data_IF_082676604687
#
_entry.id   IF_082676604687
#
_cell.length_a   1.000
_cell.length_b   1.000
_cell.length_c   1.000
_cell.angle_alpha   90.00
_cell.angle_beta   90.00
_cell.angle_gamma   90.00
#
_symmetry.space_group_name_H-M   'P 1'
#
loop_
_entity.id
_entity.type
_entity.pdbx_description
1 polymer ?
#
# COMPACT_ATOMS: atom_id res chain seq x y z
N UNK A 1 5.17 4.79 -28.72
CA UNK A 1 5.23 5.34 -27.22
C UNK A 1 5.48 4.02 -26.20
N UNK A 2 6.64 4.33 -25.14
CA UNK A 2 6.71 3.51 -24.33
C UNK A 2 5.62 3.11 -23.25
N UNK A 3 5.12 2.35 -22.81
CA UNK A 3 4.14 2.42 -21.39
C UNK A 3 5.09 2.58 -20.42
N UNK A 4 4.84 3.33 -19.55
CA UNK A 4 4.79 4.06 -18.29
C UNK A 4 3.97 3.14 -17.33
N UNK A 5 5.65 2.56 -16.22
CA UNK A 5 5.04 1.87 -15.12
C UNK A 5 5.48 2.86 -13.81
N UNK A 6 5.08 2.74 -13.19
CA UNK A 6 5.00 3.87 -12.10
C UNK A 6 4.93 2.75 -10.28
N UNK A 7 6.20 3.31 -9.65
CA UNK A 7 6.11 2.24 -8.50
C UNK A 7 5.93 3.68 -7.41
N UNK A 8 4.83 3.01 -6.50
CA UNK A 8 4.16 3.89 -5.41
C UNK A 8 4.82 2.92 -3.77
N UNK A 9 5.52 3.91 -3.04
CA UNK A 9 5.91 2.51 -1.73
C UNK A 9 6.19 4.09 -0.87
N UNK A 10 5.95 3.83 0.62
CA UNK A 10 6.47 4.42 2.12
C UNK A 10 7.73 4.02 2.43
N UNK A 11 8.45 3.53 1.61
CA UNK A 11 10.13 2.50 1.78
C UNK A 11 10.71 2.65 0.74
N UNK A 12 12.30 1.99 0.91
CA UNK A 12 13.21 2.49 -0.08
C UNK A 12 12.91 1.35 -1.03
N UNK A 13 12.73 1.31 -2.36
CA UNK A 13 12.09 0.16 -3.56
C UNK A 13 13.63 0.28 -4.15
N UNK A 14 14.89 0.89 -3.93
CA UNK A 14 15.51 0.98 -4.71
C UNK A 14 16.38 -0.11 -5.32
N UNK A 15 16.45 -1.09 -4.83
CA UNK A 15 16.96 -2.86 -5.07
C UNK A 15 16.19 -3.41 -5.69
N UNK A 16 14.69 -3.44 -5.93
CA UNK A 16 13.38 -3.92 -6.50
C UNK A 16 13.60 -3.28 -8.15
N UNK A 17 13.57 -1.22 -7.61
CA UNK A 17 13.64 -1.04 -9.02
C UNK A 17 14.32 -1.50 -10.00
N UNK A 18 16.14 -1.60 -9.68
CA UNK A 18 17.04 -1.97 -10.27
C UNK A 18 16.98 -3.67 -10.24
N UNK A 19 16.35 -4.44 -9.58
CA UNK A 19 16.17 -5.26 -10.15
C UNK A 19 15.03 -5.64 -11.48
N UNK A 20 13.84 -5.06 -11.52
CA UNK A 20 13.01 -5.10 -12.04
C UNK A 20 12.92 -4.06 -13.72
N UNK A 21 14.40 -3.45 -13.44
CA UNK A 21 14.80 -2.45 -14.78
C UNK A 21 15.46 -3.12 -15.41
N UNK A 22 16.42 -4.63 -14.52
CA UNK A 22 17.07 -5.17 -15.84
C UNK A 22 16.23 -6.21 -16.31
N UNK A 23 14.82 -6.41 -15.92
CA UNK A 23 14.11 -7.81 -16.55
C UNK A 23 13.06 -7.29 -17.22
N UNK A 24 12.57 -5.82 -17.09
CA UNK A 24 11.97 -5.25 -18.50
C UNK A 24 12.00 -5.34 -19.76
N UNK A 25 11.28 -5.15 -20.55
CA UNK A 25 11.64 -5.50 -22.21
C UNK A 25 12.03 -3.22 -22.25
N UNK A 26 13.01 -2.93 -21.80
CA UNK A 26 13.12 -1.14 -21.99
C UNK A 26 13.05 -0.62 -23.35
N UNK A 27 11.95 -1.24 -24.74
CA UNK A 27 12.14 -1.02 -25.68
C UNK A 27 10.35 -0.70 -25.52
N UNK A 28 9.67 -1.16 -25.23
CA UNK A 28 8.29 -1.33 -25.09
C UNK A 28 7.71 -0.77 -23.72
N UNK A 29 8.49 -0.59 -22.33
CA UNK A 29 8.23 -0.35 -21.38
C UNK A 29 8.99 0.72 -20.71
N UNK A 30 8.54 2.09 -19.62
CA UNK A 30 9.55 2.90 -18.98
C UNK A 30 9.14 2.94 -17.60
N UNK A 31 10.29 1.62 -16.63
CA UNK A 31 9.88 2.39 -15.50
C UNK A 31 10.26 3.71 -14.96
N UNK A 32 9.18 4.27 -14.38
CA UNK A 32 9.34 5.62 -13.67
C UNK A 32 10.06 5.37 -12.03
N UNK A 33 11.26 6.17 -11.70
CA UNK A 33 12.42 6.00 -10.57
C UNK A 33 11.11 6.29 -9.28
N UNK A 34 10.94 5.41 -8.52
CA UNK A 34 9.74 6.23 -7.21
C UNK A 34 10.54 7.59 -6.27
N UNK A 35 9.52 8.32 -6.46
CA UNK A 35 10.20 9.24 -5.53
C UNK A 35 10.20 8.67 -4.16
N UNK A 36 11.54 9.42 -3.28
CA UNK A 36 10.88 9.07 -1.35
C UNK A 36 10.27 10.12 -1.14
N UNK A 37 9.02 10.40 -1.80
CA UNK A 37 8.10 11.19 -0.93
C UNK A 37 7.11 10.88 0.34
N UNK A 38 6.29 11.33 0.88
CA UNK A 38 5.48 10.19 1.64
C UNK A 38 4.39 9.63 0.65
N UNK A 39 4.01 8.37 1.22
CA UNK A 39 2.98 7.24 0.02
C UNK A 39 1.94 8.47 -0.29
N UNK A 40 1.33 8.93 0.40
CA UNK A 40 -0.05 9.91 0.78
C UNK A 40 0.32 11.11 -0.67
N UNK A 41 1.58 11.62 -0.54
CA UNK A 41 1.99 12.79 -1.35
C UNK A 41 2.22 12.07 -2.86
N UNK A 42 2.63 10.88 -3.11
CA UNK A 42 3.32 10.19 -4.05
C UNK A 42 1.69 9.63 -5.05
N UNK A 43 0.97 9.65 -4.11
CA UNK A 43 -0.38 8.83 -4.56
C UNK A 43 -1.20 10.17 -5.38
N UNK A 44 -0.90 11.72 -4.60
CA UNK A 44 -2.22 12.72 -5.22
C UNK A 44 -1.12 13.24 -6.28
N UNK A 45 0.06 13.02 -6.17
CA UNK A 45 0.77 13.60 -7.86
C UNK A 45 0.36 12.85 -8.39
N UNK A 46 0.04 11.68 -8.72
CA UNK A 46 0.13 10.65 -9.78
C UNK A 46 -1.41 10.93 -10.18
N UNK A 47 -2.34 11.20 -9.15
CA UNK A 47 -3.65 11.68 -9.12
C UNK A 47 -4.31 12.86 -10.08
N UNK A 48 -3.32 13.64 -9.68
CA UNK A 48 -3.14 15.24 -10.26
C UNK A 48 -2.33 15.27 -11.56
N UNK A 49 -1.74 14.11 -12.27
CA UNK A 49 -0.79 14.17 -13.38
C UNK A 49 -1.59 13.82 -14.43
N UNK A 50 -1.81 14.79 -15.56
CA UNK A 50 -2.50 14.39 -16.89
C UNK A 50 -1.97 13.63 -17.91
N UNK A 51 -1.71 13.22 -16.88
CA UNK A 51 -0.56 11.58 -17.53
C UNK A 51 -1.23 10.29 -17.18
N UNK A 52 -1.90 9.26 -17.80
CA UNK A 52 -2.33 8.06 -17.83
C UNK A 52 -0.92 7.03 -17.81
N UNK A 53 -0.85 6.08 -16.13
CA UNK A 53 -0.07 5.08 -16.58
C UNK A 53 -0.57 4.00 -17.35
N UNK A 54 0.57 2.98 -17.92
CA UNK A 54 0.41 1.60 -18.11
C UNK A 54 -0.21 0.85 -16.95
N UNK A 55 0.95 0.83 -16.55
CA UNK A 55 0.99 -0.30 -14.43
C UNK A 55 1.13 0.82 -13.38
N UNK A 56 0.38 0.96 -12.46
CA UNK A 56 0.69 1.47 -11.04
C UNK A 56 0.97 0.21 -10.33
N UNK A 57 2.19 0.04 -9.81
CA UNK A 57 2.44 -0.97 -8.57
C UNK A 57 2.36 0.00 -7.15
N UNK A 58 1.47 -0.33 -6.26
CA UNK A 58 1.35 -0.18 -4.70
C UNK A 58 2.22 -0.90 -3.81
N UNK A 59 3.19 -0.40 -2.99
CA UNK A 59 3.45 -1.23 -2.05
C UNK A 59 3.82 -0.75 -0.54
N UNK A 60 2.96 -0.85 0.26
CA UNK A 60 3.01 -0.02 1.56
C UNK A 60 2.90 -0.78 2.55
N UNK A 61 3.64 -0.20 3.61
CA UNK A 61 3.07 -0.69 5.26
C UNK A 61 1.85 -0.24 5.86
N UNK A 62 1.47 -1.36 6.70
CA UNK A 62 -0.08 -1.20 7.42
C UNK A 62 -0.11 -0.31 7.79
N UNK A 63 1.15 -0.30 8.84
CA UNK A 63 1.48 0.58 10.56
C UNK A 63 1.80 1.83 9.76
N UNK A 64 2.38 2.21 8.85
CA UNK A 64 2.67 3.80 7.77
C UNK A 64 1.11 4.38 7.49
N UNK A 65 0.89 3.13 6.97
CA UNK A 65 -0.64 3.52 6.34
C UNK A 65 -2.16 3.93 7.19
N UNK A 66 -2.35 2.88 8.21
CA UNK A 66 -3.20 3.07 9.04
C UNK A 66 -2.44 3.31 10.14
N UNK A 67 -3.21 4.80 11.00
CA UNK A 67 -2.41 4.72 12.24
C UNK A 67 -3.53 3.85 13.15
N UNK A 68 -4.75 3.90 13.17
CA UNK A 68 -5.25 2.84 14.10
C UNK A 68 -4.29 1.26 14.18
N UNK A 69 -4.47 0.51 12.68
CA UNK A 69 -3.59 -0.56 13.05
C UNK A 69 -1.61 -0.49 13.48
N UNK A 70 -1.39 0.70 13.48
CA UNK A 70 -0.26 1.52 14.35
C UNK A 70 -0.56 1.17 15.85
N UNK A 71 -1.38 2.07 15.86
CA UNK A 71 -1.63 1.81 17.54
C UNK A 71 -1.91 0.63 18.40
N UNK A 72 -2.93 -0.22 17.35
CA UNK A 72 -2.50 -1.73 17.66
C UNK A 72 -1.74 -2.45 17.86
N UNK A 73 -0.37 -2.31 17.09
CA UNK A 73 0.79 -2.94 17.29
C UNK A 73 1.77 -2.01 18.39
N UNK A 74 1.62 -1.03 18.65
CA UNK A 74 2.14 -0.25 19.74
C UNK A 74 1.28 -0.58 21.30
N UNK A 75 0.18 -1.15 21.16
CA UNK A 75 -0.43 -1.17 22.63
C UNK A 75 -0.97 -0.52 23.13
N UNK A 76 -1.32 0.84 21.98
CA UNK A 76 -2.06 2.04 22.28
C UNK A 76 -3.82 1.60 22.39
N UNK A 77 -4.46 3.32 22.34
CA UNK A 77 -5.64 3.47 22.06
C UNK A 77 -6.06 2.98 21.08
N UNK A 78 -6.76 2.07 20.44
CA UNK A 78 -7.25 1.64 19.65
C UNK A 78 -9.02 1.22 18.94
N UNK A 79 -9.54 2.02 18.30
CA UNK A 79 -10.81 2.23 17.92
C UNK A 79 -11.22 1.62 16.90
N UNK A 80 -11.78 0.69 16.40
CA UNK A 80 -12.20 -0.52 15.34
C UNK A 80 -13.12 0.86 14.40
N UNK A 81 -14.01 1.88 14.80
CA UNK A 81 -15.15 2.47 14.05
C UNK A 81 -13.54 3.54 13.25
N UNK A 82 -12.54 4.21 13.67
CA UNK A 82 -11.52 5.25 13.28
C UNK A 82 -10.86 4.08 12.28
N UNK A 83 -10.65 3.01 12.27
CA UNK A 83 -9.73 2.11 11.45
C UNK A 83 -10.39 1.75 10.05
N UNK A 84 -11.92 1.46 10.73
CA UNK A 84 -12.96 1.45 9.44
C UNK A 84 -12.62 2.90 8.16
N UNK A 85 -12.87 3.84 9.21
CA UNK A 85 -12.57 5.34 8.68
C UNK A 85 -11.51 5.62 7.62
N UNK A 86 -10.68 5.12 8.39
CA UNK A 86 -9.13 4.68 7.15
C UNK A 86 -8.94 4.06 6.58
N UNK A 87 -9.41 2.44 6.78
CA UNK A 87 -9.11 1.26 5.33
C UNK A 87 -10.55 2.37 4.60
N UNK A 88 -11.44 2.99 4.67
CA UNK A 88 -12.09 3.82 3.80
C UNK A 88 -11.78 4.84 2.69
N UNK A 89 -10.78 5.40 3.48
CA UNK A 89 -9.84 6.66 2.97
C UNK A 89 -8.75 6.38 2.06
N UNK A 90 -8.12 4.77 2.47
CA UNK A 90 -7.12 4.26 1.67
C UNK A 90 -8.13 4.01 0.41
N UNK A 91 -9.05 2.95 0.56
CA UNK A 91 -9.60 2.34 -1.02
C UNK A 91 -10.49 3.44 -1.79
N UNK A 92 -10.79 4.85 -0.90
CA UNK A 92 -11.09 6.01 -1.90
C UNK A 92 -10.00 6.35 -2.72
N UNK A 93 -8.65 6.42 -2.32
CA UNK A 93 -7.34 6.49 -2.88
C UNK A 93 -7.23 6.02 -3.57
N UNK A 94 -7.21 4.43 -3.59
CA UNK A 94 -7.02 3.40 -4.37
C UNK A 94 -7.83 3.70 -5.63
N UNK A 95 -9.00 3.20 -5.21
CA UNK A 95 -9.91 3.97 -6.66
C UNK A 95 -10.05 5.18 -7.73
N UNK A 96 -9.43 6.29 -6.98
CA UNK A 96 -8.84 7.70 -7.55
C UNK A 96 -7.47 7.39 -8.47
N UNK A 97 -6.49 6.28 -7.84
CA UNK A 97 -5.57 5.92 -8.31
C UNK A 97 -5.48 4.96 -9.61
N UNK A 98 -6.49 4.10 -9.83
CA UNK A 98 -7.57 3.03 -10.49
C UNK A 98 -7.66 3.86 -12.25
N UNK A 99 -8.11 4.99 -11.63
CA UNK A 99 -8.36 6.23 -13.10
C UNK A 99 -7.33 6.57 -13.78
N UNK A 100 -5.93 6.17 -13.04
CA UNK A 100 -5.10 7.10 -13.81
C UNK A 100 -4.39 5.89 -14.53
N UNK A 101 -4.36 4.94 -14.59
CA UNK A 101 -3.89 3.43 -15.13
C UNK A 101 -4.66 2.72 -16.18
N UNK A 102 -4.05 2.02 -16.41
CA UNK A 102 -4.86 0.47 -16.95
C UNK A 102 -4.60 -0.79 -16.43
N UNK A 103 -3.78 -0.89 -15.54
CA UNK A 103 -3.48 -1.84 -14.50
C UNK A 103 -2.80 -1.37 -12.99
N UNK A 104 -3.76 -1.95 -12.27
CA UNK A 104 -3.39 -0.79 -10.53
C UNK A 104 -3.21 -2.44 -9.25
N UNK A 105 -1.68 -2.64 -9.26
CA UNK A 105 -1.63 -3.24 -8.58
C UNK A 105 -1.32 -2.99 -7.22
N UNK A 106 -1.94 -4.00 -6.02
CA UNK A 106 -1.70 -3.65 -4.91
C UNK A 106 -1.04 -4.75 -3.91
N UNK A 107 -0.08 -4.62 -3.01
CA UNK A 107 -0.03 -6.09 -2.06
C UNK A 107 -0.88 -5.89 -1.29
N UNK A 108 -0.99 -7.07 -1.10
CA UNK A 108 -1.80 -7.67 0.23
C UNK A 108 -0.74 -7.15 1.51
N UNK A 109 -1.79 -6.97 2.48
CA UNK A 109 -0.51 -6.79 3.98
C UNK A 109 -0.17 -7.90 4.50
N UNK A 110 0.93 -8.06 5.45
CA UNK A 110 1.38 -9.01 6.02
C UNK A 110 1.57 -8.58 7.76
N UNK A 111 1.78 -9.52 8.86
CA UNK A 111 1.94 -9.28 9.71
C UNK A 111 3.65 -8.78 9.98
N UNK A 112 4.15 -7.62 10.20
CA UNK A 112 5.13 -7.38 10.62
C UNK A 112 6.38 -8.43 11.45
N UNK A 113 7.27 -9.02 11.06
CA UNK A 113 7.81 -10.26 11.22
C UNK A 113 8.20 -10.11 12.89
N UNK A 114 8.17 -9.01 13.60
CA UNK A 114 8.72 -9.04 14.74
C UNK A 114 7.31 -9.25 16.00
N UNK A 115 6.17 -9.21 15.48
CA UNK A 115 4.60 -9.13 15.70
C UNK A 115 4.29 -10.39 15.70
N UNK A 116 4.07 -11.28 16.61
CA UNK A 116 3.11 -11.89 16.53
C UNK A 116 2.30 -12.62 17.57
N UNK A 117 1.32 -12.46 16.75
CA UNK A 117 -0.03 -12.41 17.58
C UNK A 117 0.17 -13.76 18.36
N UNK A 118 -0.96 -12.93 19.75
CA UNK A 118 -1.06 -14.47 21.00
C UNK A 118 -2.43 -15.36 20.29
N UNK A 119 -1.68 -16.26 19.63
CA UNK A 119 -2.33 -17.65 18.90
C UNK A 119 -3.99 -17.13 18.78
N UNK A 120 -4.82 -18.15 19.25
CA UNK A 120 -6.71 -18.18 19.25
C UNK A 120 -7.20 -16.92 19.39
N UNK A 121 -6.42 -16.01 20.15
CA UNK A 121 -7.03 -14.80 20.85
C UNK A 121 -6.64 -13.33 19.78
N UNK A 122 -5.47 -13.82 19.47
CA UNK A 122 -5.42 -12.71 17.95
C UNK A 122 -6.10 -12.85 16.66
N UNK A 123 -7.11 -13.87 16.63
CA UNK A 123 -7.99 -14.30 15.30
C UNK A 123 -9.38 -13.98 16.44
N UNK A 124 -9.65 -13.86 17.52
CA UNK A 124 -11.19 -13.60 18.11
C UNK A 124 -11.37 -12.46 19.15
N UNK A 125 -10.44 -11.69 19.33
CA UNK A 125 -10.42 -10.94 20.03
C UNK A 125 -10.27 -9.58 18.94
N UNK A 126 -11.09 -8.85 20.08
CA UNK A 126 -11.29 -7.31 18.85
C UNK A 126 -10.02 -6.35 18.46
N UNK A 127 -9.13 -6.67 19.56
CA UNK A 127 -7.57 -6.12 19.68
C UNK A 127 -6.71 -7.08 18.78
N UNK A 128 -7.10 -8.27 18.10
CA UNK A 128 -6.02 -9.35 17.21
C UNK A 128 -5.65 -8.43 16.70
N UNK A 129 -4.20 -8.68 16.03
CA UNK A 129 -3.94 -8.52 15.25
C UNK A 129 -4.43 -9.27 14.12
N UNK A 130 -3.96 -10.30 14.06
CA UNK A 130 -3.94 -10.78 12.77
C UNK A 130 -5.90 -11.07 12.47
N UNK A 131 -6.82 -10.82 13.19
CA UNK A 131 -7.93 -10.03 12.96
C UNK A 131 -8.17 -9.12 12.17
N UNK A 132 -7.75 -8.00 12.68
CA UNK A 132 -7.82 -6.60 11.99
C UNK A 132 -6.84 -6.85 10.51
N UNK A 133 -5.84 -7.23 10.41
CA UNK A 133 -5.02 -7.36 8.93
C UNK A 133 -6.21 -8.01 8.14
N UNK A 134 -6.36 -9.35 8.59
CA UNK A 134 -7.35 -9.99 7.68
C UNK A 134 -8.79 -9.04 7.28
N UNK A 135 -9.52 -8.68 8.22
CA UNK A 135 -10.34 -7.47 8.15
C UNK A 135 -9.65 -6.37 6.90
N UNK A 136 -8.82 -5.57 7.52
CA UNK A 136 -7.96 -5.08 6.30
C UNK A 136 -7.90 -5.31 5.42
N UNK A 137 -7.09 -6.33 4.64
CA UNK A 137 -6.86 -7.04 3.30
C UNK A 137 -8.13 -7.75 3.03
N UNK A 138 -9.76 -7.58 3.49
CA UNK A 138 -10.85 -7.84 2.57
C UNK A 138 -11.80 -6.82 2.20
N UNK A 139 -11.08 -5.60 2.86
CA UNK A 139 -11.80 -4.55 2.43
C UNK A 139 -10.76 -3.82 1.37
N UNK A 140 -9.92 -3.64 0.90
CA UNK A 140 -9.11 -3.46 0.03
C UNK A 140 -8.67 -3.98 -1.19
#
# INVERSE_FOLDING_TARGET
MKKEIQLISDFNLSLFFNYLNNKIDKKKYKLNRPNYELFVSSCYKTINSSKKNHLIFVWNRVEETLNEFSNLINCENFSPTKLKKEIKKYTDLLIELSKKTDHLLVTSWTLPHLYRGEYLKDWTSEKGLSKNLNIINSEV
#
